data_IF_426784065042
#
_entry.id   IF_426784065042
#
_cell.length_a   1.000
_cell.length_b   1.000
_cell.length_c   1.000
_cell.angle_alpha   90.00
_cell.angle_beta   90.00
_cell.angle_gamma   90.00
#
_symmetry.space_group_name_H-M   'P 1'
#
loop_
_entity.id
_entity.type
_entity.pdbx_description
1 polymer ?
#
# COMPACT_ATOMS: atom_id res chain seq x y z
N UNK A 1 8.09 -9.87 21.89
CA UNK A 1 7.67 -10.60 22.44
C UNK A 1 6.80 -11.44 21.14
N UNK A 2 5.78 -10.66 20.47
CA UNK A 2 5.27 -10.56 19.29
C UNK A 2 5.92 -11.72 18.13
N UNK A 3 6.90 -11.34 17.64
CA UNK A 3 7.92 -11.56 16.99
C UNK A 3 8.27 -12.98 17.51
N UNK A 4 9.26 -13.64 18.28
CA UNK A 4 9.25 -14.62 18.81
C UNK A 4 8.14 -15.53 18.88
N UNK A 5 7.27 -15.28 19.31
CA UNK A 5 5.79 -16.59 19.15
C UNK A 5 5.67 -16.49 17.52
N UNK A 6 5.47 -15.50 16.70
CA UNK A 6 5.48 -15.87 15.25
C UNK A 6 6.16 -16.34 14.46
N UNK A 7 7.58 -16.46 14.97
CA UNK A 7 8.84 -17.02 14.53
C UNK A 7 8.60 -18.97 15.26
N UNK A 8 8.44 -18.85 16.36
CA UNK A 8 7.99 -20.51 17.02
C UNK A 8 6.89 -20.76 15.79
N UNK A 9 5.63 -20.07 15.68
CA UNK A 9 4.92 -21.02 15.05
C UNK A 9 5.19 -21.53 13.44
N UNK A 10 6.18 -20.41 13.02
CA UNK A 10 6.22 -20.68 11.46
C UNK A 10 7.29 -22.05 11.19
N UNK A 11 8.09 -22.04 12.67
CA UNK A 11 9.07 -22.86 12.48
C UNK A 11 8.33 -23.99 12.83
N UNK A 12 7.32 -24.36 13.62
CA UNK A 12 6.70 -25.86 13.84
C UNK A 12 5.69 -26.36 12.61
N UNK A 13 5.30 -25.46 12.20
CA UNK A 13 4.43 -25.54 10.40
C UNK A 13 5.27 -25.87 9.86
N UNK A 14 6.74 -25.30 9.58
CA UNK A 14 7.46 -25.69 8.45
C UNK A 14 8.17 -27.09 8.67
N UNK A 15 8.13 -27.96 10.11
CA UNK A 15 8.64 -28.94 10.60
C UNK A 15 7.78 -29.83 10.51
N UNK A 16 6.39 -29.05 10.37
CA UNK A 16 5.18 -30.65 10.11
C UNK A 16 5.22 -30.67 8.66
N UNK A 17 5.11 -29.78 8.25
CA UNK A 17 5.09 -29.79 6.77
C UNK A 17 6.26 -30.45 5.65
N UNK A 18 7.33 -29.84 5.89
CA UNK A 18 8.77 -30.63 5.37
C UNK A 18 9.64 -31.56 6.08
N UNK A 19 9.37 -31.51 7.37
CA UNK A 19 10.03 -32.62 7.65
C UNK A 19 11.45 -31.81 8.26
N UNK A 20 12.01 -31.14 7.99
CA UNK A 20 13.24 -30.54 8.78
C UNK A 20 13.38 -28.95 8.41
N UNK A 21 13.64 -28.35 9.74
CA UNK A 21 13.28 -27.08 10.14
C UNK A 21 14.78 -26.88 11.02
N UNK A 22 15.89 -27.72 10.38
CA UNK A 22 17.69 -26.86 10.39
C UNK A 22 17.74 -25.98 9.76
N UNK A 23 18.34 -25.14 9.90
CA UNK A 23 18.82 -23.85 9.08
C UNK A 23 17.36 -23.31 8.63
N UNK A 24 16.33 -23.24 8.95
CA UNK A 24 15.44 -22.32 8.38
C UNK A 24 16.14 -20.44 8.56
N UNK A 25 15.62 -19.64 7.77
CA UNK A 25 16.08 -18.56 7.93
C UNK A 25 14.26 -17.92 7.47
N UNK A 26 14.40 -16.64 8.58
CA UNK A 26 13.52 -15.73 9.04
C UNK A 26 13.49 -14.41 8.42
N UNK A 27 12.31 -14.11 7.54
CA UNK A 27 12.21 -12.69 6.80
C UNK A 27 10.63 -11.86 7.29
N UNK A 28 10.92 -10.96 6.85
CA UNK A 28 9.72 -9.65 7.06
C UNK A 28 9.58 -8.84 6.02
N UNK A 29 8.28 -8.65 5.48
CA UNK A 29 8.15 -7.11 4.96
C UNK A 29 7.34 -6.54 5.52
N UNK A 30 7.04 -5.02 5.52
CA UNK A 30 5.48 -4.28 6.32
C UNK A 30 5.19 -4.20 5.12
N UNK A 31 3.35 -3.94 5.32
CA UNK A 31 2.50 -3.13 4.85
C UNK A 31 2.69 -1.55 4.84
N UNK A 32 2.18 -0.70 4.03
CA UNK A 32 2.05 0.45 4.40
C UNK A 32 0.61 1.19 4.54
N UNK A 33 0.74 2.70 5.23
CA UNK A 33 -0.58 2.97 4.93
C UNK A 33 -0.03 4.55 4.25
N UNK A 34 -0.40 5.08 3.51
CA UNK A 34 -0.32 6.59 2.97
C UNK A 34 -1.43 7.96 3.51
N UNK A 35 -0.14 8.61 3.92
CA UNK A 35 -0.56 9.48 4.71
C UNK A 35 -1.43 11.08 3.95
N UNK A 36 -0.89 11.05 2.96
CA UNK A 36 -1.43 11.82 1.43
C UNK A 36 -1.06 11.36 -0.14
N UNK A 37 -1.77 11.80 -1.23
CA UNK A 37 -1.34 11.57 -2.34
C UNK A 37 -1.62 10.46 -2.82
N UNK A 38 -2.88 9.66 -2.51
CA UNK A 38 -3.71 8.64 -3.28
C UNK A 38 -3.92 8.99 -4.81
N UNK A 39 -3.69 8.08 -5.99
CA UNK A 39 -3.93 7.93 -6.98
C UNK A 39 -2.93 8.84 -7.83
N UNK A 40 -1.97 9.58 -7.39
CA UNK A 40 -1.26 10.51 -7.98
C UNK A 40 0.15 9.74 -8.50
N UNK A 41 0.48 8.06 -8.08
CA UNK A 41 1.45 7.55 -8.04
C UNK A 41 1.57 6.94 -9.82
N UNK A 42 0.59 6.74 -10.20
CA UNK A 42 0.12 6.98 -12.25
C UNK A 42 -0.30 7.84 -12.75
N UNK A 43 0.12 8.75 -11.94
CA UNK A 43 -0.47 10.21 -13.02
C UNK A 43 1.09 11.50 -12.84
N UNK A 44 2.42 10.03 -12.35
CA UNK A 44 3.27 10.87 -12.58
C UNK A 44 3.84 12.04 -10.95
N UNK A 45 2.61 11.94 -10.23
CA UNK A 45 2.74 13.10 -8.92
C UNK A 45 3.67 12.16 -8.01
N UNK A 46 3.45 13.10 -6.79
CA UNK A 46 4.08 12.40 -5.41
C UNK A 46 3.12 12.32 -4.39
N UNK A 47 3.43 11.11 -3.82
CA UNK A 47 3.34 9.88 -2.38
C UNK A 47 3.72 10.50 -1.46
N UNK A 48 2.92 10.09 -0.49
CA UNK A 48 4.03 10.28 1.29
C UNK A 48 3.24 9.35 1.61
N UNK A 49 3.48 7.87 1.91
CA UNK A 49 3.73 7.10 3.11
C UNK A 49 4.73 6.86 3.92
N UNK A 50 4.09 5.77 4.68
CA UNK A 50 4.76 4.74 5.85
C UNK A 50 4.39 3.84 5.77
N UNK A 51 6.09 2.86 6.51
CA UNK A 51 5.93 1.03 6.19
C UNK A 51 5.54 1.43 7.60
N UNK A 52 4.55 0.19 8.17
CA UNK A 52 4.01 0.02 9.19
C UNK A 52 4.79 -1.46 9.67
N UNK A 53 4.39 -1.82 10.90
CA UNK A 53 5.06 -2.64 11.87
C UNK A 53 3.78 -3.85 11.80
N UNK A 54 2.92 -3.94 10.79
CA UNK A 54 1.90 -4.58 10.32
C UNK A 54 2.77 -5.27 8.83
N UNK A 55 2.92 -6.56 8.77
CA UNK A 55 3.34 -6.89 7.60
C UNK A 55 3.41 -8.75 7.19
N UNK A 56 3.82 -9.08 6.36
CA UNK A 56 4.12 -10.45 6.29
C UNK A 56 5.48 -11.11 6.69
N UNK A 57 5.55 -12.00 7.60
CA UNK A 57 6.34 -13.16 8.22
C UNK A 57 6.60 -14.04 7.07
N UNK A 58 7.71 -14.74 6.76
CA UNK A 58 8.03 -16.19 6.45
C UNK A 58 9.38 -17.20 7.15
N UNK A 59 9.22 -17.92 6.90
CA UNK A 59 10.17 -19.03 7.19
C UNK A 59 10.69 -19.57 5.71
N UNK A 60 11.93 -19.78 5.36
CA UNK A 60 12.36 -20.40 4.21
C UNK A 60 13.29 -21.07 4.44
N UNK A 61 13.08 -22.00 3.59
CA UNK A 61 14.55 -22.99 3.40
C UNK A 61 14.74 -23.42 2.06
N UNK A 62 15.81 -23.41 1.58
CA UNK A 62 16.49 -24.18 0.03
C UNK A 62 15.94 -25.81 -0.09
N UNK A 63 15.63 -25.74 -1.36
CA UNK A 63 14.96 -27.08 -2.00
C UNK A 63 16.63 -27.62 -2.70
N UNK A 64 16.76 -28.75 -3.04
CA UNK A 64 17.94 -29.25 -3.72
C UNK A 64 17.07 -29.64 -5.83
N UNK A 65 15.75 -29.37 -5.27
CA UNK A 65 14.70 -29.36 -6.47
C UNK A 65 14.68 -28.07 -7.24
N UNK A 66 14.18 -27.78 -8.34
CA UNK A 66 13.69 -26.54 -8.92
C UNK A 66 12.32 -25.73 -7.99
N UNK A 67 11.41 -26.84 -8.00
CA UNK A 67 10.39 -26.71 -7.08
C UNK A 67 10.15 -25.40 -5.63
N UNK A 68 9.06 -24.45 -6.24
CA UNK A 68 9.02 -23.60 -5.03
C UNK A 68 7.30 -24.45 -4.26
N UNK A 69 7.32 -24.07 -2.90
CA UNK A 69 6.09 -24.28 -1.91
C UNK A 69 5.86 -23.57 -1.14
N UNK A 70 4.67 -23.23 -1.17
CA UNK A 70 4.13 -22.02 -0.72
C UNK A 70 3.32 -22.86 0.98
N UNK A 71 3.15 -22.29 1.83
CA UNK A 71 2.43 -22.75 2.55
C UNK A 71 1.71 -21.08 3.27
N UNK A 72 0.31 -21.00 3.77
CA UNK A 72 0.09 -19.50 4.63
C UNK A 72 -0.77 -20.10 6.25
N UNK A 73 -0.22 -19.82 6.90
CA UNK A 73 -1.00 -19.94 8.04
C UNK A 73 -2.46 -19.07 8.14
N UNK A 74 -3.05 -17.84 7.31
CA UNK A 74 -3.74 -17.02 6.93
C UNK A 74 -4.95 -17.93 6.22
N UNK A 75 -4.18 -18.81 5.44
CA UNK A 75 -5.26 -19.77 4.53
C UNK A 75 -4.89 -21.22 4.67
N UNK A 76 -4.90 -21.78 5.84
CA UNK A 76 -4.70 -23.16 5.88
C UNK A 76 -5.68 -24.03 5.00
N UNK A 77 -6.38 -23.64 4.64
CA UNK A 77 -7.49 -24.38 3.70
C UNK A 77 -6.91 -24.57 2.32
N UNK A 78 -5.89 -23.93 2.09
CA UNK A 78 -5.17 -23.96 0.68
C UNK A 78 -3.98 -25.14 0.24
N UNK A 79 -4.03 -25.20 1.92
CA UNK A 79 -2.61 -26.33 1.79
C UNK A 79 -1.47 -26.09 1.04
N UNK A 80 -0.65 -27.06 0.65
CA UNK A 80 0.44 -26.45 -0.17
C UNK A 80 0.22 -26.65 -1.08
N UNK A 81 0.53 -25.02 -1.88
CA UNK A 81 0.68 -24.60 -3.43
C UNK A 81 2.25 -25.13 -3.29
N UNK A 82 2.41 -26.44 -4.62
CA UNK A 82 3.59 -26.34 -5.31
C UNK A 82 3.35 -25.50 -6.84
N UNK A 83 4.87 -25.04 -6.95
CA UNK A 83 5.03 -24.41 -8.35
C UNK A 83 6.45 -24.51 -8.74
N UNK A 84 6.33 -25.61 -10.17
CA UNK A 84 8.01 -26.18 -10.59
C UNK A 84 7.52 -25.21 -12.01
N UNK A 85 8.67 -25.78 -13.28
CA UNK A 85 8.58 -24.41 -14.07
C UNK A 85 7.92 -24.27 -14.49
N UNK A 86 6.38 -25.16 -15.35
CA UNK A 86 5.23 -24.88 -15.99
C UNK A 86 4.18 -23.91 -14.86
N UNK A 87 3.93 -23.78 -13.80
CA UNK A 87 3.42 -23.37 -12.76
C UNK A 87 3.15 -21.96 -12.90
N UNK A 88 3.64 -20.99 -13.30
CA UNK A 88 3.88 -19.44 -13.78
C UNK A 88 3.00 -19.16 -14.99
N UNK A 89 1.87 -19.19 -14.52
CA UNK A 89 1.05 -18.35 -15.67
C UNK A 89 0.18 -16.94 -15.68
N UNK A 90 1.26 -16.12 -16.45
CA UNK A 90 0.23 -14.84 -15.81
C UNK A 90 -0.71 -14.54 -16.56
N UNK A 91 -2.26 -13.72 -15.61
CA UNK A 91 -3.30 -13.53 -15.37
C UNK A 91 -4.21 -14.31 -15.61
N UNK A 92 -4.12 -15.97 -15.22
CA UNK A 92 -4.73 -17.28 -15.44
C UNK A 92 -4.43 -17.23 -13.79
N UNK A 93 -3.40 -17.32 -12.77
CA UNK A 93 -3.58 -17.34 -11.84
C UNK A 93 -3.85 -16.31 -10.54
N UNK A 94 -5.32 -17.27 -10.01
CA UNK A 94 -5.97 -16.04 -8.94
C UNK A 94 -5.64 -17.25 -7.32
N UNK A 95 -4.59 -17.38 -7.22
CA UNK A 95 -5.33 -17.61 -5.59
C UNK A 95 -3.94 -17.00 -4.86
N UNK A 96 -3.72 -17.02 -3.65
CA UNK A 96 -2.97 -16.70 -2.63
C UNK A 96 -1.98 -16.16 -3.05
N UNK A 97 -1.15 -17.06 -3.64
CA UNK A 97 0.27 -17.49 -4.32
C UNK A 97 0.75 -17.04 -5.41
N UNK A 98 -0.32 -16.38 -6.39
CA UNK A 98 0.14 -15.41 -7.56
C UNK A 98 1.01 -14.35 -6.90
N UNK A 99 1.19 -13.84 -6.35
CA UNK A 99 2.04 -12.54 -6.41
C UNK A 99 3.41 -12.81 -5.48
N UNK A 100 3.73 -14.32 -4.77
CA UNK A 100 4.97 -14.45 -4.69
C UNK A 100 5.63 -15.52 -6.16
N UNK A 101 4.45 -16.14 -6.59
CA UNK A 101 4.70 -16.75 -8.20
C UNK A 101 4.92 -15.49 -8.51
N UNK A 102 4.21 -14.82 -8.80
CA UNK A 102 4.49 -13.28 -9.87
C UNK A 102 5.77 -12.66 -9.87
N UNK A 103 6.64 -12.39 -8.77
CA UNK A 103 7.87 -12.20 -8.35
C UNK A 103 8.90 -12.64 -9.02
N UNK A 104 8.88 -14.24 -8.96
CA UNK A 104 9.57 -15.52 -9.30
C UNK A 104 9.89 -15.30 -10.72
N UNK A 105 8.63 -15.18 -11.32
CA UNK A 105 8.51 -15.02 -13.07
C UNK A 105 8.87 -13.93 -13.58
N UNK A 106 8.90 -12.70 -12.56
CA UNK A 106 9.48 -11.29 -12.94
C UNK A 106 10.80 -11.47 -12.68
N UNK A 107 11.43 -11.94 -11.72
CA UNK A 107 13.17 -12.57 -11.77
C UNK A 107 13.82 -12.91 -13.13
N UNK A 108 12.40 -14.16 -13.15
CA UNK A 108 13.48 -15.06 -14.23
C UNK A 108 13.05 -14.59 -15.61
N UNK A 109 12.24 -13.39 -15.97
CA UNK A 109 12.01 -12.42 -16.82
C UNK A 109 13.09 -11.69 -17.10
N UNK A 110 13.43 -11.11 -16.45
CA UNK A 110 14.87 -10.31 -16.19
C UNK A 110 16.12 -11.08 -16.37
N UNK A 111 15.92 -12.06 -16.10
CA UNK A 111 17.67 -12.97 -16.31
C UNK A 111 18.34 -13.26 -15.04
N UNK A 112 17.83 -13.49 -14.08
CA UNK A 112 18.08 -13.90 -12.67
C UNK A 112 17.80 -15.45 -12.66
N UNK A 113 19.43 -15.84 -12.41
CA UNK A 113 19.09 -17.75 -12.54
C UNK A 113 18.31 -18.01 -10.90
N UNK A 114 17.37 -19.26 -11.12
CA UNK A 114 16.67 -19.08 -9.36
C UNK A 114 16.98 -20.80 -10.08
N UNK A 115 18.12 -21.59 -9.77
CA UNK A 115 18.41 -23.04 -9.92
C UNK A 115 18.23 -23.78 -8.79
N UNK A 116 17.78 -23.54 -7.68
CA UNK A 116 17.38 -24.01 -6.57
C UNK A 116 15.75 -23.88 -5.95
N UNK A 117 15.17 -24.61 -5.52
CA UNK A 117 13.57 -24.03 -4.86
C UNK A 117 13.19 -23.76 -3.93
N UNK A 118 12.29 -23.10 -3.16
CA UNK A 118 12.16 -22.61 -1.74
C UNK A 118 11.17 -23.53 -1.34
N UNK A 119 11.43 -23.38 0.13
CA UNK A 119 10.24 -24.10 0.72
C UNK A 119 9.90 -23.05 1.45
N UNK A 120 8.73 -22.27 2.06
CA UNK A 120 8.26 -21.29 2.05
C UNK A 120 7.22 -21.14 3.11
N UNK A 121 6.94 -21.19 4.62
CA UNK A 121 5.67 -21.01 5.27
C UNK A 121 5.46 -19.71 5.78
N UNK A 122 4.34 -18.60 5.65
CA UNK A 122 3.82 -17.26 5.83
C UNK A 122 2.68 -17.31 6.41
N UNK A 123 2.91 -16.50 7.55
CA UNK A 123 1.92 -15.43 8.05
C UNK A 123 1.74 -13.89 8.08
N UNK A 124 0.53 -13.39 7.90
CA UNK A 124 0.65 -11.92 7.73
C UNK A 124 -0.25 -11.69 8.74
N UNK A 125 0.12 -10.22 9.68
CA UNK A 125 -0.77 -9.38 10.91
C UNK A 125 -1.57 -8.69 10.24
N UNK A 126 -1.80 -8.21 8.76
CA UNK A 126 -1.94 -7.05 7.70
C UNK A 126 -3.56 -7.54 7.88
N UNK A 127 -4.33 -6.70 8.49
CA UNK A 127 -5.88 -7.11 8.48
C UNK A 127 -6.14 -7.39 7.02
N UNK A 128 -7.31 -8.38 6.97
CA UNK A 128 -7.64 -8.80 5.30
C UNK A 128 -8.77 -7.28 5.02
N UNK A 129 -8.70 -7.18 3.71
CA UNK A 129 -9.29 -6.07 2.87
C UNK A 129 -9.02 -4.96 3.77
N UNK A 130 -8.14 -4.37 4.36
CA UNK A 130 -7.97 -3.43 4.99
C UNK A 130 -7.29 -1.89 3.93
N UNK A 131 -6.80 -2.52 2.48
CA UNK A 131 -5.97 -1.73 1.92
C UNK A 131 -4.88 -1.45 2.17
N UNK A 132 -4.26 -1.60 3.46
CA UNK A 132 -2.71 -1.64 3.90
C UNK A 132 -1.81 -2.26 3.41
N UNK A 133 -2.11 -2.94 1.90
CA UNK A 133 -0.89 -3.41 1.19
C UNK A 133 -0.12 -4.92 1.28
N UNK A 134 -1.04 -5.87 1.77
CA UNK A 134 -0.67 -7.32 1.96
C UNK A 134 -0.05 -7.64 0.23
N UNK A 135 -0.59 -7.47 -0.79
CA UNK A 135 0.19 -7.58 -2.01
C UNK A 135 1.00 -7.47 -1.87
N UNK A 136 1.73 -5.96 -1.79
CA UNK A 136 2.79 -5.48 -1.85
C UNK A 136 3.86 -6.37 -0.91
N UNK A 137 3.30 -6.04 0.22
CA UNK A 137 4.32 -7.12 1.48
C UNK A 137 4.50 -8.17 0.95
N UNK A 138 4.02 -8.55 0.19
CA UNK A 138 4.05 -10.33 -0.09
C UNK A 138 4.96 -10.42 -1.39
N UNK A 139 5.12 -9.38 -1.91
CA UNK A 139 5.77 -9.20 -3.12
C UNK A 139 6.98 -8.82 -2.90
N UNK A 140 7.25 -7.59 -2.35
CA UNK A 140 8.42 -7.36 -1.96
C UNK A 140 9.65 -8.27 -0.50
N UNK A 141 8.55 -8.87 0.11
CA UNK A 141 9.21 -10.67 1.06
C UNK A 141 9.85 -11.13 -0.12
N UNK A 142 9.06 -11.12 -0.92
CA UNK A 142 9.49 -12.53 -1.71
C UNK A 142 10.79 -11.97 -2.29
N UNK A 143 10.99 -10.82 -3.18
CA UNK A 143 12.23 -10.31 -3.97
C UNK A 143 13.14 -10.36 -2.82
N UNK A 144 12.98 -9.78 -1.61
CA UNK A 144 14.07 -9.74 -0.22
C UNK A 144 14.56 -11.21 -0.17
N UNK A 145 13.37 -12.52 -0.16
CA UNK A 145 14.02 -13.85 -0.19
C UNK A 145 15.10 -14.06 -0.76
N UNK A 146 14.91 -14.05 -2.43
CA UNK A 146 15.56 -14.04 -3.56
C UNK A 146 16.23 -13.54 -3.66
N UNK A 147 16.69 -12.42 -3.23
CA UNK A 147 18.03 -11.16 -3.15
C UNK A 147 18.70 -12.19 -2.47
N UNK A 148 18.31 -12.13 -0.72
CA UNK A 148 19.32 -13.04 0.12
C UNK A 148 19.47 -14.21 -0.29
N UNK A 149 18.52 -15.22 -0.29
CA UNK A 149 18.87 -17.10 -0.59
C UNK A 149 19.88 -17.29 -1.91
N UNK A 150 19.48 -16.41 -2.73
CA UNK A 150 20.38 -16.47 -3.92
C UNK A 150 21.92 -15.33 -4.28
N UNK A 151 21.70 -14.36 -3.33
CA UNK A 151 22.98 -13.28 -2.87
C UNK A 151 23.06 -12.75 -4.35
N UNK A 152 21.60 -12.24 -4.69
CA UNK A 152 21.78 -11.53 -5.75
C UNK A 152 22.02 -9.76 -5.37
N UNK A 153 22.88 -9.28 -6.50
CA UNK A 153 23.14 -7.56 -5.92
C UNK A 153 21.96 -7.19 -6.70
N UNK A 154 20.84 -6.74 -5.62
CA UNK A 154 19.60 -5.85 -5.95
C UNK A 154 19.67 -4.60 -5.30
N UNK A 155 19.46 -3.64 -5.41
CA UNK A 155 18.60 -2.39 -4.43
C UNK A 155 17.32 -2.93 -4.02
N UNK A 156 16.94 -2.57 -3.02
CA UNK A 156 15.39 -2.11 -2.56
C UNK A 156 14.18 -1.64 -3.58
N UNK A 157 15.09 -0.29 -4.80
CA UNK A 157 14.19 -0.04 -5.29
C UNK A 157 13.97 -0.84 -6.23
N UNK A 158 14.68 -1.60 -6.70
CA UNK A 158 15.05 -2.35 -8.05
C UNK A 158 13.81 -3.58 -7.56
N UNK A 159 13.77 -3.88 -5.95
CA UNK A 159 12.75 -4.88 -5.35
C UNK A 159 11.27 -4.32 -5.98
N UNK A 160 11.23 -2.92 -5.46
CA UNK A 160 9.86 -2.67 -5.42
C UNK A 160 8.89 -2.73 -6.86
N UNK A 161 10.46 -2.46 -7.81
CA UNK A 161 10.44 -2.38 -9.27
C UNK A 161 9.83 -3.79 -9.90
N UNK A 162 10.38 -4.77 -9.35
CA UNK A 162 10.03 -5.75 -9.41
C UNK A 162 8.78 -6.28 -9.40
N UNK A 163 8.33 -6.17 -7.76
CA UNK A 163 7.09 -6.28 -7.06
C UNK A 163 6.11 -5.71 -8.09
N UNK A 164 6.17 -4.27 -8.33
CA UNK A 164 5.01 -3.50 -8.76
C UNK A 164 5.16 -4.40 -10.72
N UNK A 165 5.95 -4.25 -11.36
CA UNK A 165 6.18 -5.49 -12.47
C UNK A 165 5.02 -6.69 -12.48
N UNK A 166 5.30 -7.00 -11.35
CA UNK A 166 4.96 -8.75 -11.26
C UNK A 166 3.43 -8.49 -10.95
N UNK A 167 3.05 -7.44 -9.87
CA UNK A 167 1.42 -6.82 -9.90
C UNK A 167 0.96 -6.69 -10.96
N UNK A 168 1.25 -5.55 -12.21
CA UNK A 168 0.42 -4.89 -13.18
C UNK A 168 0.69 -5.99 -14.58
N UNK A 169 1.67 -7.24 -14.27
CA UNK A 169 2.10 -7.75 -15.89
C UNK A 169 1.44 -9.72 -15.11
N UNK A 170 1.64 -10.03 -14.26
CA UNK A 170 1.14 -11.49 -13.74
C UNK A 170 -0.51 -11.73 -13.00
N UNK A 171 -0.32 -10.57 -12.16
CA UNK A 171 -1.49 -10.35 -11.51
C UNK A 171 -2.67 -9.67 -12.06
N UNK A 172 -2.40 -8.67 -13.22
CA UNK A 172 -3.33 -7.35 -14.35
C UNK A 172 -3.93 -6.31 -13.51
N UNK A 173 -3.26 -6.02 -12.26
CA UNK A 173 -3.72 -4.69 -11.59
C UNK A 173 -2.24 -3.78 -12.01
N UNK A 174 -3.60 -2.71 -12.75
CA UNK A 174 -2.43 -1.78 -13.59
C UNK A 174 -1.86 -0.74 -12.04
N UNK A 175 -1.24 -1.12 -11.14
CA UNK A 175 -0.95 -0.23 -10.39
C UNK A 175 0.06 0.76 -10.32
N UNK A 176 0.11 1.69 -9.76
CA UNK A 176 1.45 2.62 -9.65
C UNK A 176 2.70 2.35 -8.49
N UNK A 177 3.57 2.71 -8.19
CA UNK A 177 4.76 2.16 -7.29
C UNK A 177 4.56 2.06 -6.26
N UNK A 178 3.50 3.05 -5.45
CA UNK A 178 4.00 3.44 -4.19
C UNK A 178 3.88 2.39 -3.06
N UNK A 179 3.01 1.52 -3.26
CA UNK A 179 2.67 0.21 -2.61
C UNK A 179 4.40 -0.24 -2.15
N UNK A 180 4.72 -0.98 -3.45
CA UNK A 180 5.35 -1.29 -3.35
C UNK A 180 6.93 -0.65 -2.63
N UNK A 181 7.15 0.34 -3.29
CA UNK A 181 8.38 1.25 -2.56
C UNK A 181 8.00 1.13 -1.19
N UNK A 182 6.93 1.72 -0.88
CA UNK A 182 6.89 2.14 0.42
C UNK A 182 6.93 0.91 1.50
N UNK A 183 6.95 -0.51 1.06
CA UNK A 183 6.72 -1.42 1.45
C UNK A 183 8.67 -1.53 1.81
N UNK A 184 9.30 -1.57 0.36
CA UNK A 184 10.55 -1.76 0.53
C UNK A 184 11.59 -0.71 1.17
N UNK A 185 11.55 0.43 0.94
CA UNK A 185 12.06 1.76 1.59
C UNK A 185 11.74 2.26 2.64
N UNK A 186 10.66 1.50 3.57
CA UNK A 186 10.24 1.86 5.05
C UNK A 186 11.12 2.18 6.00
N UNK A 187 11.55 3.00 6.26
CA UNK A 187 12.19 3.84 8.01
C UNK A 187 11.19 3.82 9.23
N UNK A 188 11.96 3.66 10.20
CA UNK A 188 11.52 3.71 11.28
C UNK A 188 11.13 5.06 11.50
N UNK A 189 9.94 5.38 11.96
CA UNK A 189 9.78 7.12 12.62
C UNK A 189 9.78 8.01 11.19
N UNK A 190 9.74 7.54 10.12
CA UNK A 190 9.75 8.48 8.62
C UNK A 190 8.55 7.64 7.62
N UNK A 191 8.03 9.19 7.08
CA UNK A 191 7.52 8.92 6.08
C UNK A 191 8.22 9.12 4.93
N UNK A 192 7.88 8.42 3.60
CA UNK A 192 8.72 8.65 2.49
C UNK A 192 7.82 9.58 1.26
N UNK A 193 8.46 10.61 1.19
CA UNK A 193 7.98 11.53 -0.21
C UNK A 193 8.49 10.93 -1.33
N UNK A 194 7.80 10.60 -1.89
CA UNK A 194 8.37 10.15 -3.46
C UNK A 194 8.17 10.53 -4.69
N UNK A 195 8.38 11.18 -5.28
CA UNK A 195 8.26 11.67 -6.96
C UNK A 195 8.33 10.11 -7.73
N UNK A 196 7.16 9.89 -8.01
CA UNK A 196 6.70 8.51 -8.96
C UNK A 196 6.94 8.79 -10.23
N UNK A 197 7.47 9.73 -10.73
CA UNK A 197 7.83 10.13 -12.47
C UNK A 197 9.18 9.53 -12.48
N UNK A 198 10.39 10.18 -11.27
CA UNK A 198 11.61 10.18 -11.54
C UNK A 198 12.10 9.40 -10.07
N UNK A 199 11.11 8.58 -9.44
CA UNK A 199 11.77 7.69 -8.08
C UNK A 199 12.78 8.43 -7.47
N UNK A 200 12.99 9.77 -7.57
CA UNK A 200 13.68 10.58 -6.66
C UNK A 200 12.49 10.52 -5.11
N UNK A 201 13.19 10.26 -4.02
CA UNK A 201 12.55 10.76 -2.67
C UNK A 201 13.51 10.61 -1.60
N UNK A 202 12.73 11.59 -1.01
CA UNK A 202 13.69 11.49 0.83
C UNK A 202 12.48 11.32 1.89
N UNK A 203 13.18 11.22 2.93
CA UNK A 203 12.84 10.56 4.31
C UNK A 203 12.32 12.30 4.86
N UNK A 204 10.99 12.41 5.67
CA UNK A 204 10.66 13.57 6.37
C UNK A 204 10.46 12.31 7.88
N UNK A 205 10.74 13.04 8.74
CA UNK A 205 10.96 12.72 10.19
C UNK A 205 8.82 12.53 10.71
N UNK A 206 8.67 11.62 11.22
CA UNK A 206 7.45 11.54 11.52
C UNK A 206 7.18 10.85 12.72
N UNK A 207 7.55 11.73 14.16
CA UNK A 207 8.09 11.56 14.93
C UNK A 207 6.55 11.83 16.20
N UNK A 208 5.55 11.20 16.28
CA UNK A 208 4.46 11.39 16.86
C UNK A 208 4.34 10.74 18.47
N UNK A 209 5.03 12.04 19.33
CA UNK A 209 4.72 12.04 20.46
C UNK A 209 3.76 12.12 21.24
N UNK A 210 3.08 13.77 20.43
CA UNK A 210 1.48 13.79 21.92
C UNK A 210 0.97 13.64 20.33
N UNK A 211 0.54 12.59 19.11
CA UNK A 211 -0.29 12.40 18.51
C UNK A 211 0.34 10.98 17.85
N UNK A 212 -1.12 10.26 17.61
CA UNK A 212 -1.04 8.96 16.72
C UNK A 212 -1.60 8.86 15.20
N UNK A 213 -1.09 8.28 14.61
CA UNK A 213 -2.29 7.86 13.62
C UNK A 213 -3.15 6.58 13.97
N UNK A 214 -4.31 6.78 13.96
CA UNK A 214 -5.25 5.58 13.98
C UNK A 214 -5.65 5.22 12.84
N UNK A 215 -5.49 3.94 12.27
CA UNK A 215 -5.89 3.54 10.91
C UNK A 215 -7.36 3.08 11.50
N UNK A 216 -8.44 3.49 11.08
CA UNK A 216 -9.83 2.81 10.80
C UNK A 216 -9.98 1.70 9.83
N UNK A 217 -10.13 0.34 9.53
CA UNK A 217 -10.92 -0.61 9.22
C UNK A 217 -12.55 -0.08 9.11
N UNK A 218 -13.06 0.13 7.64
CA UNK A 218 -14.34 0.39 7.55
C UNK A 218 -14.91 -1.35 7.32
N UNK A 219 -14.60 -2.42 7.44
CA UNK A 219 -14.73 -3.72 7.40
C UNK A 219 -15.86 -4.01 6.50
N UNK A 220 -15.57 -2.80 5.64
CA UNK A 220 -16.89 -3.27 3.95
C UNK A 220 -16.27 -4.54 3.29
N UNK A 221 -16.92 -5.68 3.41
CA UNK A 221 -16.59 -6.33 1.99
C UNK A 221 -16.69 -5.93 0.94
N UNK A 222 -15.20 -6.03 0.20
CA UNK A 222 -15.15 -5.51 -1.69
C UNK A 222 -15.46 -6.50 -2.02
N UNK A 223 -16.20 -6.10 -3.03
CA UNK A 223 -16.84 -6.64 -4.65
C UNK A 223 -16.21 -5.54 -5.38
N UNK A 224 -15.51 -6.10 -6.01
CA UNK A 224 -14.82 -5.48 -7.87
C UNK A 224 -14.07 -4.19 -7.42
N UNK A 225 -13.12 -4.18 -6.94
CA UNK A 225 -12.04 -2.75 -6.67
C UNK A 225 -11.16 -3.01 -8.21
N UNK A 226 -10.98 -3.31 -8.36
CA UNK A 226 -10.18 -4.27 -9.35
C UNK A 226 -10.44 -3.33 -10.98
N UNK A 227 -11.96 -3.58 -11.37
CA UNK A 227 -12.17 -2.91 -12.42
C UNK A 227 -12.60 -1.29 -12.26
N UNK A 228 -12.55 -0.81 -11.00
CA UNK A 228 -13.26 0.65 -10.78
C UNK A 228 -12.15 1.38 -10.49
N UNK A 229 -11.16 0.69 -10.17
CA UNK A 229 -9.41 1.90 -9.65
C UNK A 229 -9.05 1.36 -11.32
N UNK A 230 -8.72 0.59 -12.38
CA UNK A 230 -8.60 0.72 -13.55
C UNK A 230 -9.52 1.22 -14.57
N UNK A 231 -10.71 2.20 -14.55
CA UNK A 231 -11.37 2.81 -14.71
C UNK A 231 -10.92 4.33 -14.59
N UNK A 232 -10.50 5.06 -13.66
CA UNK A 232 -10.04 6.47 -12.69
C UNK A 232 -8.64 6.07 -13.29
N UNK A 233 -8.03 5.31 -13.70
CA UNK A 233 -6.52 5.31 -14.57
C UNK A 233 -6.41 5.83 -15.63
N UNK A 234 -7.74 5.17 -16.14
CA UNK A 234 -8.02 5.69 -17.80
C UNK A 234 -8.81 6.65 -18.04
N UNK A 235 -9.59 7.16 -16.93
CA UNK A 235 -10.25 8.42 -16.83
C UNK A 235 -9.03 9.43 -16.60
N UNK A 236 -7.89 9.47 -16.40
CA UNK A 236 -6.79 10.55 -15.93
C UNK A 236 -5.91 10.23 -17.16
N UNK A 237 -5.67 9.30 -18.01
CA UNK A 237 -4.48 9.14 -18.85
C UNK A 237 -5.58 9.43 -19.98
N UNK A 238 -6.59 9.64 -20.09
CA UNK A 238 -7.80 10.31 -21.21
C UNK A 238 -7.42 11.83 -20.97
N UNK A 239 -7.31 12.67 -19.87
CA UNK A 239 -7.34 14.26 -19.39
C UNK A 239 -5.84 14.23 -19.59
N UNK A 240 -4.99 13.58 -19.19
CA UNK A 240 -3.44 13.79 -19.74
C UNK A 240 -3.19 13.71 -21.02
N UNK A 241 -4.31 12.92 -22.27
CA UNK A 241 -4.03 12.90 -23.65
C UNK A 241 -5.03 14.17 -24.55
N UNK A 242 -5.49 14.49 -23.78
CA UNK A 242 -5.96 16.39 -23.62
C UNK A 242 -5.58 16.95 -23.68
N UNK A 243 -4.91 17.56 -22.57
CA UNK A 243 -4.04 18.36 -22.01
C UNK A 243 -2.71 18.46 -22.55
N UNK A 244 -2.04 17.78 -23.16
CA UNK A 244 -1.11 17.49 -23.97
C UNK A 244 -1.27 18.41 -25.13
N UNK A 245 -2.17 18.52 -25.85
CA UNK A 245 -2.37 19.13 -27.25
C UNK A 245 -2.49 20.63 -26.59
N UNK A 246 -1.96 21.37 -25.59
CA UNK A 246 -2.57 22.25 -24.86
C UNK A 246 -1.44 23.00 -24.21
N UNK A 247 -0.41 22.05 -23.91
CA UNK A 247 0.81 21.99 -22.32
C UNK A 247 1.60 21.04 -22.68
N UNK A 248 3.23 21.48 -22.54
CA UNK A 248 4.13 20.67 -22.69
C UNK A 248 4.29 19.77 -21.70
N UNK A 249 3.84 18.87 -21.02
CA UNK A 249 3.53 18.11 -20.06
C UNK A 249 4.04 16.83 -20.23
N UNK A 250 4.26 15.61 -19.51
CA UNK A 250 4.85 14.17 -19.54
C UNK A 250 3.38 13.36 -18.70
N UNK A 251 3.04 14.06 -17.59
CA UNK A 251 2.16 13.42 -16.67
C UNK A 251 1.34 14.58 -16.17
N UNK A 252 0.22 14.39 -15.53
CA UNK A 252 -0.79 15.37 -15.01
C UNK A 252 0.32 16.01 -13.39
N UNK A 253 0.88 15.45 -13.14
CA UNK A 253 1.76 15.87 -11.79
C UNK A 253 2.72 17.26 -12.31
N UNK A 254 3.04 17.31 -13.78
CA UNK A 254 3.76 18.60 -14.34
C UNK A 254 3.04 19.79 -13.86
N UNK A 255 1.66 19.88 -13.70
CA UNK A 255 0.94 21.21 -13.50
C UNK A 255 1.08 21.91 -12.43
N UNK A 256 1.09 22.95 -12.16
CA UNK A 256 0.71 23.58 -11.26
C UNK A 256 -1.24 23.40 -10.70
N UNK A 257 -1.42 23.96 -9.89
CA UNK A 257 -3.03 24.55 -9.78
C UNK A 257 -3.26 25.43 -10.56
N UNK A 258 -1.99 26.93 -10.61
CA UNK A 258 -2.62 28.08 -11.88
C UNK A 258 -2.75 27.40 -13.04
N UNK A 259 -2.23 26.35 -13.46
CA UNK A 259 -1.69 25.58 -14.83
C UNK A 259 -3.08 25.27 -15.18
N UNK A 260 -3.56 24.21 -14.06
CA UNK A 260 -4.35 23.39 -14.52
C UNK A 260 -5.91 24.40 -14.52
N UNK A 261 -6.33 25.18 -13.31
CA UNK A 261 -6.98 26.17 -13.80
C UNK A 261 -7.24 26.89 -15.32
N UNK A 262 -6.24 27.06 -15.68
CA UNK A 262 -6.55 28.18 -16.53
C UNK A 262 -6.27 26.66 -18.29
N UNK A 263 -6.21 25.97 -17.77
CA UNK A 263 -6.58 24.78 -19.16
C UNK A 263 -7.90 23.67 -18.97
N UNK A 264 -8.46 23.49 -17.52
CA UNK A 264 -9.79 22.57 -16.90
C UNK A 264 -10.71 22.76 -18.13
N UNK A 265 -11.16 24.63 -18.84
CA UNK A 265 -12.39 24.07 -19.82
C UNK A 265 -12.12 23.35 -21.28
N UNK A 266 -10.56 22.83 -21.35
CA UNK A 266 -10.14 22.14 -22.17
C UNK A 266 -10.58 20.67 -22.18
N UNK A 267 -10.77 20.38 -21.10
CA UNK A 267 -11.56 18.87 -20.75
C UNK A 267 -13.14 19.40 -20.68
N UNK A 268 -13.89 19.03 -21.80
CA UNK A 268 -15.25 19.22 -21.99
C UNK A 268 -15.98 17.91 -21.13
N UNK A 269 -15.40 16.73 -21.11
CA UNK A 269 -16.16 15.85 -19.89
C UNK A 269 -16.20 16.08 -18.77
N UNK A 270 -17.48 16.76 -18.15
CA UNK A 270 -16.91 16.72 -16.31
C UNK A 270 -16.57 16.06 -15.56
N UNK A 271 -16.28 15.04 -16.04
CA UNK A 271 -16.11 13.39 -15.28
C UNK A 271 -14.55 13.27 -15.49
N UNK A 272 -14.07 13.50 -16.68
CA UNK A 272 -12.72 13.83 -17.08
C UNK A 272 -11.48 14.68 -16.77
N UNK A 273 -12.86 16.02 -16.49
CA UNK A 273 -12.01 16.87 -15.79
C UNK A 273 -11.89 17.11 -14.25
N UNK A 274 -13.17 16.13 -13.80
CA UNK A 274 -12.96 15.97 -11.99
C UNK A 274 -11.70 15.41 -11.79
N UNK A 275 -11.69 14.01 -13.07
CA UNK A 275 -10.26 12.97 -12.37
C UNK A 275 -8.52 14.35 -12.34
N UNK A 276 -8.69 14.83 -13.39
CA UNK A 276 -7.52 15.73 -13.80
C UNK A 276 -7.34 16.76 -12.39
N UNK A 277 -8.83 17.47 -11.93
CA UNK A 277 -8.35 18.21 -11.16
C UNK A 277 -8.03 17.35 -9.88
N UNK A 278 -8.30 16.16 -9.47
CA UNK A 278 -7.88 15.47 -8.56
C UNK A 278 -6.35 15.39 -8.55
N UNK A 279 -5.97 14.69 -9.59
CA UNK A 279 -4.44 14.29 -9.93
C UNK A 279 -3.89 15.48 -9.39
N UNK A 280 -3.82 16.45 -10.00
CA UNK A 280 -3.00 17.94 -10.48
C UNK A 280 -3.61 18.59 -8.41
N UNK A 281 -4.17 18.86 -8.07
CA UNK A 281 -4.44 19.08 -6.99
C UNK A 281 -4.04 18.75 -5.52
N UNK A 282 -4.31 17.25 -5.76
CA UNK A 282 -3.95 16.26 -4.95
C UNK A 282 -1.96 16.21 -4.67
N UNK A 283 -1.47 16.50 -6.09
CA UNK A 283 0.16 16.15 -5.78
C UNK A 283 0.31 17.27 -5.41
N UNK A 284 0.36 18.65 -5.81
CA UNK A 284 0.81 19.72 -4.94
C UNK A 284 0.29 19.89 -3.34
N UNK A 285 -1.16 19.31 -3.34
CA UNK A 285 -1.18 19.22 -2.04
C UNK A 285 -0.02 18.20 -1.05
N UNK A 286 -0.13 17.37 -1.38
CA UNK A 286 1.08 16.23 -0.87
C UNK A 286 2.19 16.82 -1.16
N UNK A 287 2.59 18.17 -1.92
CA UNK A 287 4.26 18.67 -1.79
C UNK A 287 4.25 19.68 -0.37
N UNK A 288 2.65 20.34 -0.40
CA UNK A 288 2.73 21.24 0.46
C UNK A 288 2.45 20.16 2.65
N UNK A 289 1.87 19.15 1.74
CA UNK A 289 1.99 18.35 3.26
C UNK A 289 3.57 17.92 3.77
N UNK A 290 3.89 17.79 3.28
CA UNK A 290 5.90 17.21 3.23
C UNK A 290 6.06 18.27 4.00
N UNK A 291 6.25 19.45 3.71
CA UNK A 291 6.14 20.62 4.00
C UNK A 291 5.53 21.07 5.59
N UNK A 292 4.65 20.73 5.81
CA UNK A 292 3.76 20.91 7.03
C UNK A 292 4.64 19.86 7.99
N UNK A 293 4.69 18.92 7.83
CA UNK A 293 5.06 18.22 8.62
C UNK A 293 6.35 18.57 8.67
N UNK A 294 7.45 18.95 7.73
CA UNK A 294 8.76 19.24 8.20
C UNK A 294 8.89 20.43 9.21
N UNK A 295 8.21 21.34 9.15
CA UNK A 295 7.58 22.29 9.63
C UNK A 295 7.09 22.18 11.10
N UNK A 296 6.80 20.79 11.34
CA UNK A 296 6.20 20.42 12.49
C UNK A 296 4.42 21.03 12.72
N UNK A 297 4.34 21.59 11.70
CA UNK A 297 2.69 21.76 11.96
C UNK A 297 1.51 20.80 11.63
N UNK A 298 1.44 20.07 12.27
CA UNK A 298 0.15 19.04 12.53
C UNK A 298 -0.94 19.54 12.05
N UNK A 299 -1.43 20.90 12.64
CA UNK A 299 -2.78 21.02 12.32
C UNK A 299 -2.58 21.67 10.82
N UNK A 300 -1.89 21.98 10.18
CA UNK A 300 -2.14 22.39 8.16
C UNK A 300 -1.97 21.02 7.73
N UNK A 301 -1.04 20.16 8.46
CA UNK A 301 -1.09 18.35 7.34
C UNK A 301 -2.10 17.97 8.16
N UNK A 302 -3.13 18.38 8.83
CA UNK A 302 -4.47 17.86 9.25
C UNK A 302 -5.33 18.15 8.12
N UNK A 303 -5.28 19.55 8.11
CA UNK A 303 -6.20 20.12 7.22
C UNK A 303 -6.27 19.90 5.93
N UNK A 304 -4.93 19.45 5.65
CA UNK A 304 -4.60 19.60 3.95
C UNK A 304 -4.84 17.49 4.22
N UNK A 305 -5.26 16.53 4.89
CA UNK A 305 -5.41 15.74 4.97
C UNK A 305 -7.07 15.51 4.82
N UNK A 306 -7.96 16.65 5.47
CA UNK A 306 -9.18 16.58 5.02
C UNK A 306 -9.10 17.18 3.52
N UNK A 307 -8.32 18.14 3.42
CA UNK A 307 -8.89 18.61 1.65
C UNK A 307 -9.15 17.57 0.83
N UNK A 308 -7.92 16.37 0.85
CA UNK A 308 -7.54 15.45 0.20
C UNK A 308 -8.92 14.21 0.38
N UNK A 309 -9.68 13.89 1.24
CA UNK A 309 -10.36 13.66 1.63
C UNK A 309 -11.46 13.79 0.43
N UNK A 310 -12.64 15.29 1.05
CA UNK A 310 -12.83 15.97 0.42
C UNK A 310 -12.97 15.35 -1.56
N UNK A 311 -11.65 15.92 -1.88
CA UNK A 311 -11.09 15.78 -3.12
C UNK A 311 -11.66 13.99 -3.97
N UNK A 312 -11.03 13.16 -3.08
CA UNK A 312 -11.27 11.70 -3.13
C UNK A 312 -12.42 11.57 -3.17
N UNK A 313 -13.70 12.29 -2.49
CA UNK A 313 -15.18 11.65 -2.53
C UNK A 313 -15.88 12.79 -3.67
N UNK A 314 -15.49 13.51 -3.97
CA UNK A 314 -16.18 14.63 -5.21
C UNK A 314 -15.93 14.70 -6.24
N UNK A 315 -14.36 14.63 -6.40
CA UNK A 315 -13.69 15.08 -7.57
C UNK A 315 -13.19 13.56 -7.85
N UNK A 316 -12.20 12.64 -7.52
CA UNK A 316 -12.00 11.11 -7.78
C UNK A 316 -12.77 9.75 -7.48
N UNK A 317 -14.20 10.33 -7.05
CA UNK A 317 -15.31 9.44 -7.00
C UNK A 317 -14.92 8.16 -5.91
N UNK A 318 -13.61 8.00 -5.53
CA UNK A 318 -13.39 6.84 -5.35
C UNK A 318 -13.94 6.38 -3.52
N UNK A 319 -14.25 7.17 -2.76
CA UNK A 319 -14.73 6.76 -1.23
C UNK A 319 -15.81 6.11 -1.55
N UNK A 320 -16.08 5.74 -0.13
CA UNK A 320 -17.77 5.24 0.23
C UNK A 320 -18.59 5.61 1.41
N UNK A 321 -19.69 5.57 1.61
CA UNK A 321 -20.03 5.95 2.65
C UNK A 321 -19.89 5.28 3.93
N UNK A 322 -19.42 4.28 4.04
CA UNK A 322 -18.62 3.65 5.81
C UNK A 322 -17.41 4.64 5.76
N UNK A 323 -16.54 4.98 4.91
CA UNK A 323 -15.36 6.19 5.27
C UNK A 323 -15.72 7.17 4.73
N UNK A 324 -16.31 8.35 4.44
CA UNK A 324 -17.03 9.18 4.59
C UNK A 324 -17.82 10.15 5.67
N UNK A 325 -18.74 8.61 6.69
CA UNK A 325 -18.88 8.81 7.82
C UNK A 325 -17.77 8.35 9.04
N UNK A 326 -16.94 8.02 8.90
CA UNK A 326 -15.57 7.83 9.70
C UNK A 326 -15.05 9.51 9.66
N UNK A 327 -14.49 9.62 8.67
CA UNK A 327 -14.26 10.90 8.41
C UNK A 327 -14.72 12.01 8.61
N UNK A 328 -16.28 12.22 8.42
CA UNK A 328 -17.00 13.38 8.86
C UNK A 328 -17.37 13.55 10.38
N UNK A 329 -17.30 12.21 10.95
CA UNK A 329 -17.23 11.92 12.41
C UNK A 329 -15.52 12.31 13.05
N UNK A 330 -15.56 12.24 12.93
CA UNK A 330 -14.14 12.32 13.30
C UNK A 330 -13.48 14.10 13.10
N UNK A 331 -13.97 14.44 11.93
CA UNK A 331 -13.90 15.84 11.59
C UNK A 331 -14.31 16.80 12.89
N UNK A 332 -15.52 16.35 13.58
CA UNK A 332 -16.10 17.01 14.53
C UNK A 332 -15.34 16.87 16.13
N UNK A 333 -14.30 16.40 16.16
CA UNK A 333 -13.57 15.74 17.03
C UNK A 333 -12.88 17.13 17.79
N UNK A 334 -12.67 17.32 18.68
CA UNK A 334 -11.89 18.62 18.60
C UNK A 334 -10.33 18.31 18.71
N UNK A 335 -9.82 17.01 19.07
CA UNK A 335 -8.57 16.45 18.91
C UNK A 335 -8.23 15.57 17.91
N UNK A 336 -9.14 15.53 16.93
CA UNK A 336 -8.63 15.17 15.75
C UNK A 336 -8.27 16.51 14.94
N UNK A 337 -6.78 16.26 14.44
CA UNK A 337 -6.24 16.87 13.55
C UNK A 337 -6.55 16.69 11.98
N UNK A 338 -6.57 15.89 11.53
CA UNK A 338 -7.17 15.16 10.14
C UNK A 338 -7.36 14.00 9.94
N UNK A 339 -8.38 13.72 9.04
CA UNK A 339 -8.95 12.33 8.86
C UNK A 339 -9.14 12.24 7.30
N UNK A 340 -8.96 10.86 7.15
CA UNK A 340 -9.04 10.67 5.60
C UNK A 340 -8.99 8.96 5.27
N UNK A 341 -9.74 8.56 4.36
CA UNK A 341 -9.16 7.75 3.40
C UNK A 341 -7.80 7.66 3.48
N UNK A 342 -7.63 6.05 3.28
CA UNK A 342 -5.94 5.72 2.96
C UNK A 342 -6.25 4.58 1.61
N UNK A 343 -5.36 4.40 0.89
CA UNK A 343 -5.45 3.47 -0.66
C UNK A 343 -6.06 3.82 -1.14
N UNK A 344 -6.56 1.96 -2.64
CA UNK A 344 -7.25 2.47 -3.67
C UNK A 344 -8.12 2.88 -3.37
N UNK A 345 -9.47 3.19 -2.47
CA UNK A 345 -10.79 3.63 -1.88
C UNK A 345 -11.70 2.35 -1.83
N UNK A 346 -13.52 2.60 -2.48
CA UNK A 346 -14.10 1.66 -2.47
C UNK A 346 -14.54 1.10 -1.29
N UNK A 347 -14.09 1.34 -0.47
CA UNK A 347 -13.87 0.66 1.20
C UNK A 347 -12.56 0.81 1.69
N UNK A 348 -11.98 -0.27 2.23
CA UNK A 348 -10.40 -0.50 3.21
C UNK A 348 -10.44 0.49 4.14
N UNK A 349 -9.41 1.36 4.48
CA UNK A 349 -9.22 2.44 5.50
C UNK A 349 -9.24 3.57 5.40
N UNK A 350 -9.46 4.24 6.72
CA UNK A 350 -9.38 5.62 6.80
C UNK A 350 -7.95 5.80 8.10
N UNK A 351 -7.40 6.71 7.79
CA UNK A 351 -6.11 6.93 8.06
C UNK A 351 -6.40 8.26 9.34
N UNK A 352 -6.04 8.68 10.77
CA UNK A 352 -6.77 10.12 11.78
C UNK A 352 -5.46 10.36 12.03
N UNK A 353 -4.96 11.51 12.41
CA UNK A 353 -4.54 11.72 13.06
C UNK A 353 -4.50 12.92 14.48
N UNK A 354 -4.50 12.23 15.29
CA UNK A 354 -5.37 12.12 16.64
C UNK A 354 -4.76 12.61 18.14
N UNK A 355 -5.12 13.45 18.72
CA UNK A 355 -4.02 13.32 20.21
C UNK A 355 -3.94 11.99 20.73
N UNK A 356 -2.79 11.90 21.16
CA UNK A 356 -2.69 10.21 21.78
C UNK A 356 -3.55 10.16 22.94
N UNK A 357 -3.60 10.78 23.81
CA UNK A 357 -3.98 10.78 25.41
C UNK A 357 -5.96 10.57 25.03
N UNK A 358 -6.09 10.83 23.29
CA UNK A 358 -7.58 10.52 23.29
C UNK A 358 -8.35 9.91 22.29
N UNK A 359 -7.06 8.44 21.83
CA UNK A 359 -7.18 7.47 21.03
C UNK A 359 -8.55 6.61 21.40
N UNK A 360 -8.50 6.67 22.79
CA UNK A 360 -9.93 5.78 23.23
C UNK A 360 -11.40 5.94 23.15
N UNK A 361 -11.12 7.86 23.41
CA UNK A 361 -12.39 8.69 23.48
C UNK A 361 -12.38 8.79 21.71
N UNK A 362 -11.55 8.94 20.55
CA UNK A 362 -12.09 8.33 19.13
C UNK A 362 -12.59 7.40 18.90
N UNK A 363 -12.09 5.79 19.41
CA UNK A 363 -12.19 4.65 19.01
C UNK A 363 -14.15 4.53 19.36
N UNK A 364 -14.42 5.00 20.71
CA UNK A 364 -15.52 4.86 21.00
C UNK A 364 -16.82 6.05 20.72
N UNK A 365 -16.12 7.16 20.07
CA UNK A 365 -16.98 7.66 19.29
C UNK A 365 -17.48 8.00 17.91
N UNK A 366 -16.55 7.13 17.52
CA UNK A 366 -16.22 6.54 15.54
C UNK A 366 -17.27 5.23 15.91
N UNK A 367 -17.55 4.48 16.68
CA UNK A 367 -17.63 3.18 17.24
C UNK A 367 -19.39 3.38 17.03
N UNK A 368 -19.50 4.57 18.24
CA UNK A 368 -20.80 4.97 18.46
C UNK A 368 -21.76 5.22 17.79
N UNK A 369 -21.06 5.90 16.26
CA UNK A 369 -22.22 6.80 15.42
C UNK A 369 -21.51 5.48 13.93
N UNK A 370 -20.57 5.28 14.01
CA UNK A 370 -20.42 3.82 12.89
C UNK A 370 -21.48 2.68 12.77
N UNK A 371 -21.41 1.86 14.11
CA UNK A 371 -22.18 0.70 13.88
C UNK A 371 -23.77 0.89 13.75
N UNK A 372 -24.37 1.77 14.47
CA UNK A 372 -25.45 2.03 14.44
C UNK A 372 -26.21 2.16 12.78
N UNK A 373 -25.28 3.22 12.07
CA UNK A 373 -25.69 3.60 10.68
C UNK A 373 -25.40 2.43 10.12
N UNK A 374 -24.22 2.06 9.93
CA UNK A 374 -23.68 1.26 9.31
C UNK A 374 -23.83 -0.43 9.42
N UNK A 375 -24.45 -0.67 10.38
CA UNK A 375 -24.95 -2.00 11.03
C UNK A 375 -23.90 -3.38 11.08
N UNK A 376 -22.88 -2.60 10.90
CA UNK A 376 -21.44 -3.55 11.98
C UNK A 376 -20.22 -2.77 12.02
N UNK A 377 -20.00 -3.10 12.73
CA UNK A 377 -18.51 -2.50 13.69
C UNK A 377 -17.02 -2.10 12.64
N UNK A 378 -16.54 -1.08 12.93
CA UNK A 378 -15.38 -1.29 12.31
C UNK A 378 -14.13 -1.20 13.67
N UNK A 379 -13.08 -1.02 12.85
CA UNK A 379 -11.75 -2.06 13.58
C UNK A 379 -10.99 -0.67 13.42
N UNK A 380 -10.32 -0.82 14.63
CA UNK A 380 -9.19 0.17 15.17
C UNK A 380 -7.73 -0.30 15.26
N UNK A 381 -6.89 0.45 14.69
CA UNK A 381 -4.88 -0.15 14.45
C UNK A 381 -4.09 1.31 15.03
N UNK A 382 -3.66 1.14 15.83
CA UNK A 382 -2.38 2.68 15.82
C UNK A 382 -1.26 2.17 14.74
N UNK A 383 -1.27 3.26 14.46
CA UNK A 383 0.15 2.74 12.98
C UNK A 383 1.53 2.71 13.83
N UNK A 384 2.26 1.88 14.20
CA UNK A 384 3.59 1.98 14.36
C UNK A 384 4.41 2.00 12.89
N UNK A 385 5.22 2.95 12.78
CA UNK A 385 5.93 3.09 11.93
C UNK A 385 7.40 2.81 11.93
N UNK A 386 7.45 1.76 10.79
CA UNK A 386 8.69 1.06 11.19
C UNK A 386 9.37 0.67 9.60
N UNK A 387 10.86 -0.34 9.80
CA UNK A 387 11.76 -0.18 8.86
C UNK A 387 11.27 -1.19 7.92
N UNK A 388 11.80 -0.95 6.63
CA UNK A 388 11.27 -1.49 5.42
C UNK A 388 11.73 -3.19 5.54
N UNK A 389 11.73 -4.42 4.61
CA UNK A 389 11.91 -5.83 4.57
C UNK A 389 13.57 -6.33 5.38
N UNK A 390 13.42 -7.00 5.77
CA UNK A 390 14.50 -7.47 6.48
C UNK A 390 14.12 -9.04 7.17
N UNK A 391 15.82 -9.51 7.11
CA UNK A 391 16.01 -10.59 7.91
C UNK A 391 15.91 -10.68 9.34
N UNK A 392 15.32 -11.99 9.61
CA UNK A 392 14.90 -11.34 11.35
C UNK A 392 16.19 -12.49 12.31
#
# INVERSE_FOLDING_TARGET
>A
MQDLEIKKNLKEKFQELFGDSENVRFFFAPGRVNLIGEHTDYNGGHVFPCALSMGTYACVKKRQDGNFRFYSLNVESAGVITADEYSFNPLEDKQWASYLKGVIWAFRKRGYSLPEGLDLVLYGNIPNGSGLSSSASLEVLMGSILKEMYGLKLSLPEIALIGQYSENNYNGMNCGIMDQFASAMGKKDHAIFLDTATLEFSYAPLVLTDNALIITNTNKKHKLIGSAYNDRRRESEEALEILQKYAEIKTLGDLSDEEFFRLEEKLEDPIIRKRAKHAVLENNRTVAAKKALEDGDYHEFGRLMNLSHVSLRDDYEVSCEESDLLCETAWTLPYVLGSRMTGGGFGGCTVSLVKREKMKDFEEELQKVYEPKIGYPCSFYEAEIADGPREL
#
